data_IF_525142495360
#
_entry.id   IF_525142495360
#
_cell.length_a   1.000
_cell.length_b   1.000
_cell.length_c   1.000
_cell.angle_alpha   90.00
_cell.angle_beta   90.00
_cell.angle_gamma   90.00
#
_symmetry.space_group_name_H-M   'P 1'
#
loop_
_entity.id
_entity.type
_entity.pdbx_description
1 polymer ?
#
# COMPACT_ATOMS: atom_id res chain seq x y z
N UNK A 1 -15.16 15.82 -15.89
CA UNK A 1 -13.95 15.26 -17.11
C UNK A 1 -14.50 14.96 -18.55
N UNK A 2 -15.62 15.07 -18.66
CA UNK A 2 -16.12 15.45 -20.48
C UNK A 2 -15.22 16.96 -20.66
N UNK A 3 -15.69 17.82 -20.42
CA UNK A 3 -15.26 19.34 -20.24
C UNK A 3 -13.41 19.46 -20.26
N UNK A 4 -12.86 18.61 -19.70
CA UNK A 4 -11.32 18.50 -19.65
C UNK A 4 -10.96 17.38 -20.92
N UNK A 5 -11.52 16.85 -20.76
CA UNK A 5 -11.22 15.86 -22.79
C UNK A 5 -11.38 16.45 -24.28
N UNK A 6 -12.66 17.68 -23.77
CA UNK A 6 -13.10 18.48 -24.99
C UNK A 6 -11.48 18.70 -25.92
N UNK A 7 -12.07 18.38 -27.38
CA UNK A 7 -10.61 18.68 -27.73
C UNK A 7 -10.02 18.05 -28.14
N UNK A 8 -9.44 16.75 -26.89
CA UNK A 8 -8.68 15.82 -27.16
C UNK A 8 -9.05 14.60 -27.97
N UNK A 9 -7.92 13.78 -28.89
CA UNK A 9 -8.52 12.38 -29.13
C UNK A 9 -8.22 11.63 -28.25
N UNK A 10 -9.13 11.25 -27.64
CA UNK A 10 -8.87 10.52 -26.11
C UNK A 10 -9.82 9.80 -25.64
N UNK A 11 -9.68 8.23 -25.52
CA UNK A 11 -11.42 8.10 -25.17
C UNK A 11 -11.02 7.22 -23.75
N UNK A 12 -11.73 7.67 -22.75
CA UNK A 12 -11.44 6.79 -21.54
C UNK A 12 -12.03 5.51 -21.44
N UNK A 13 -11.11 4.57 -21.33
CA UNK A 13 -11.57 3.24 -21.38
C UNK A 13 -11.74 2.56 -19.63
N UNK A 14 -10.66 2.95 -19.03
CA UNK A 14 -10.87 2.34 -17.60
C UNK A 14 -10.53 3.80 -16.24
N UNK A 15 -11.38 3.42 -15.18
CA UNK A 15 -10.99 4.44 -14.34
C UNK A 15 -10.91 4.07 -12.90
N UNK A 16 -9.54 3.70 -11.93
CA UNK A 16 -9.37 3.33 -10.48
C UNK A 16 -9.67 4.53 -9.59
N UNK A 17 -10.39 3.87 -8.90
CA UNK A 17 -10.85 4.92 -7.62
C UNK A 17 -11.26 4.08 -6.25
N UNK A 18 -11.71 4.43 -5.09
CA UNK A 18 -12.12 4.32 -3.96
C UNK A 18 -12.97 3.75 -3.66
N UNK A 19 -13.88 3.41 -4.71
CA UNK A 19 -15.62 3.14 -4.56
C UNK A 19 -16.47 4.01 -4.30
N UNK A 20 -16.34 5.25 -4.09
CA UNK A 20 -17.23 6.51 -3.98
C UNK A 20 -18.42 5.90 -4.89
N UNK A 21 -19.32 6.12 -4.57
CA UNK A 21 -20.24 5.24 -5.47
C UNK A 21 -21.45 6.07 -6.45
N UNK A 22 -20.61 7.94 -6.05
CA UNK A 22 -20.99 8.60 -7.16
C UNK A 22 -19.97 8.56 -8.09
N UNK A 23 -18.65 8.32 -7.82
CA UNK A 23 -17.56 8.16 -8.68
C UNK A 23 -17.73 7.26 -9.84
N UNK A 24 -18.07 5.87 -8.74
CA UNK A 24 -18.61 4.64 -9.75
C UNK A 24 -19.68 4.69 -10.83
N UNK A 25 -20.47 5.26 -10.70
CA UNK A 25 -21.80 5.62 -11.42
C UNK A 25 -21.00 6.78 -12.28
N UNK A 26 -20.77 7.61 -12.46
CA UNK A 26 -20.21 8.86 -13.25
C UNK A 26 -19.28 8.04 -14.74
N UNK A 27 -18.36 7.17 -13.96
CA UNK A 27 -17.73 6.23 -14.83
C UNK A 27 -18.08 5.45 -15.67
N UNK A 28 -19.30 4.64 -15.18
CA UNK A 28 -20.19 3.37 -15.88
C UNK A 28 -20.93 4.15 -16.38
N UNK A 29 -21.59 5.11 -16.49
CA UNK A 29 -23.19 5.05 -16.58
C UNK A 29 -22.64 6.64 -17.58
N UNK A 30 -21.95 7.88 -17.46
CA UNK A 30 -21.43 8.98 -18.23
C UNK A 30 -20.32 8.76 -19.02
N UNK A 31 -19.48 8.18 -18.85
CA UNK A 31 -18.48 7.76 -19.67
C UNK A 31 -18.29 6.80 -20.12
N UNK A 32 -19.26 5.59 -19.79
CA UNK A 32 -18.86 4.49 -20.44
C UNK A 32 -17.94 3.36 -20.25
N UNK A 33 -17.18 3.67 -19.41
CA UNK A 33 -15.40 3.58 -19.15
C UNK A 33 -15.71 2.30 -17.42
N UNK A 34 -14.87 1.41 -18.15
CA UNK A 34 -14.71 0.42 -17.39
C UNK A 34 -14.70 0.76 -15.60
N UNK A 35 -15.24 0.85 -14.59
CA UNK A 35 -14.57 0.77 -13.08
C UNK A 35 -13.96 -0.17 -12.75
N UNK A 36 -12.30 0.37 -12.33
CA UNK A 36 -11.60 -0.70 -11.30
C UNK A 36 -11.27 -0.41 -9.86
N UNK A 37 -11.70 -1.48 -9.01
CA UNK A 37 -11.44 -1.52 -7.87
C UNK A 37 -9.82 -0.65 -7.01
N UNK A 38 -9.08 0.00 -6.66
CA UNK A 38 -8.16 0.18 -6.09
C UNK A 38 -8.22 -0.54 -4.79
N UNK A 39 -6.75 -1.84 -5.01
CA UNK A 39 -6.20 -2.58 -4.27
C UNK A 39 -6.52 -1.49 -2.84
N UNK A 40 -5.64 -0.65 -2.57
CA UNK A 40 -5.57 0.08 -1.42
C UNK A 40 -6.37 -0.07 -0.68
N UNK A 41 -7.71 1.08 -1.10
CA UNK A 41 -9.16 1.05 -0.31
C UNK A 41 -9.72 -0.66 0.52
N UNK A 42 -9.43 -1.59 -0.09
CA UNK A 42 -10.02 -2.83 0.07
C UNK A 42 -9.02 -3.53 1.60
N UNK A 43 -7.60 -3.22 1.17
CA UNK A 43 -6.35 -3.49 2.17
C UNK A 43 -6.76 -2.95 3.34
N UNK A 44 -6.80 -1.80 2.94
CA UNK A 44 -6.71 -0.32 4.54
C UNK A 44 -8.21 -0.82 4.99
N UNK A 45 -9.80 -1.33 4.31
CA UNK A 45 -10.40 -1.72 4.68
C UNK A 45 -10.22 -2.66 6.11
N UNK A 46 -9.20 -3.41 5.85
CA UNK A 46 -9.07 -4.90 6.85
C UNK A 46 -7.84 -4.35 7.67
N UNK A 47 -7.83 -3.32 7.07
CA UNK A 47 -6.29 -2.97 8.29
C UNK A 47 -6.93 -2.28 9.04
N UNK A 48 -8.23 -1.20 8.98
CA UNK A 48 -8.69 -0.65 9.82
C UNK A 48 -9.78 -1.65 10.89
N UNK A 49 -10.15 -2.50 10.21
CA UNK A 49 -11.05 -3.87 11.15
C UNK A 49 -10.12 -4.37 12.13
N UNK A 50 -8.71 -4.62 11.75
CA UNK A 50 -8.15 -5.59 13.06
C UNK A 50 -6.48 -4.89 13.30
N UNK A 51 -5.76 -4.13 12.63
CA UNK A 51 -4.62 -4.14 13.20
C UNK A 51 -4.12 -3.23 14.66
N UNK A 52 -5.53 -2.12 15.08
CA UNK A 52 -5.03 -1.90 16.12
C UNK A 52 -5.28 -2.57 17.23
N UNK A 53 -6.50 -3.63 16.78
CA UNK A 53 -7.59 -4.67 17.88
C UNK A 53 -5.98 -5.59 18.34
N UNK A 54 -5.43 -6.26 17.02
CA UNK A 54 -4.63 -7.00 17.15
C UNK A 54 -3.08 -6.69 17.59
N UNK A 55 -3.02 -4.96 17.54
CA UNK A 55 -1.46 -4.94 18.07
C UNK A 55 -2.27 -4.36 19.68
N UNK A 56 -2.88 -3.95 20.30
CA UNK A 56 -3.73 -4.18 21.82
C UNK A 56 -3.41 -5.65 22.60
N UNK A 57 -4.17 -6.27 21.66
CA UNK A 57 -3.62 -7.91 22.39
C UNK A 57 -2.18 -7.89 22.63
N UNK A 58 -1.52 -7.90 21.60
CA UNK A 58 -0.05 -8.41 21.75
C UNK A 58 0.16 -7.31 22.64
N UNK A 59 0.21 -6.51 22.83
CA UNK A 59 0.65 -5.56 23.84
C UNK A 59 -0.22 -5.89 25.45
N UNK A 60 -1.34 -6.27 25.76
CA UNK A 60 -1.76 -6.59 26.61
C UNK A 60 -1.07 -8.41 26.83
N UNK A 61 -0.92 -8.93 26.20
CA UNK A 61 0.25 -10.49 26.21
C UNK A 61 1.15 -10.38 27.00
N UNK A 62 2.15 -9.21 26.17
CA UNK A 62 3.29 -8.80 26.62
C UNK A 62 3.53 -8.31 28.03
N UNK A 63 2.83 -7.62 28.40
CA UNK A 63 2.38 -7.17 29.48
C UNK A 63 1.88 -8.02 30.79
N UNK A 64 1.23 -8.97 30.51
CA UNK A 64 0.34 -10.12 31.05
C UNK A 64 1.59 -11.20 31.80
N UNK A 65 2.90 -11.46 30.38
CA UNK A 65 3.74 -11.79 30.74
C UNK A 65 4.70 -11.65 31.63
N UNK A 66 5.27 -10.66 31.11
CA UNK A 66 5.70 -9.51 32.16
C UNK A 66 5.91 -9.49 33.56
N UNK A 67 4.34 -9.22 33.97
CA UNK A 67 3.94 -9.44 35.06
C UNK A 67 3.54 -10.43 35.86
N UNK A 68 3.46 -11.65 35.21
CA UNK A 68 3.91 -13.27 35.46
C UNK A 68 5.11 -13.23 35.86
N UNK A 69 6.04 -12.96 35.06
CA UNK A 69 7.60 -13.43 35.49
C UNK A 69 8.13 -12.51 36.67
N UNK A 70 7.96 -11.18 36.79
CA UNK A 70 7.81 -10.59 38.38
C UNK A 70 7.20 -10.94 39.14
N UNK A 71 5.83 -11.78 39.08
CA UNK A 71 5.51 -12.57 40.41
C UNK A 71 6.27 -14.12 40.72
N UNK A 72 6.75 -14.62 39.75
CA UNK A 72 7.85 -15.69 39.87
C UNK A 72 8.90 -15.32 40.71
N UNK A 73 9.59 -14.38 40.29
CA UNK A 73 10.83 -13.98 40.78
C UNK A 73 10.33 -13.50 42.27
N UNK A 74 8.68 -12.57 42.31
CA UNK A 74 8.62 -12.16 43.93
C UNK A 74 8.56 -13.72 44.53
N UNK A 75 7.86 -14.73 44.34
CA UNK A 75 7.73 -15.87 45.10
C UNK A 75 9.26 -16.62 45.52
N UNK A 76 10.33 -16.24 43.81
CA UNK A 76 11.62 -16.86 44.56
C UNK A 76 12.34 -16.31 45.40
N UNK A 77 11.98 -14.32 45.71
CA UNK A 77 12.79 -13.72 46.41
C UNK A 77 11.82 -14.16 47.71
N UNK A 78 10.99 -13.91 48.35
CA UNK A 78 10.31 -13.82 49.27
C UNK A 78 10.72 -15.88 49.82
N UNK A 79 10.87 -16.83 49.10
CA UNK A 79 11.41 -18.54 49.46
C UNK A 79 13.03 -17.67 50.08
N UNK A 80 13.84 -17.33 49.33
CA UNK A 80 15.05 -16.86 49.81
C UNK A 80 15.59 -15.81 51.06
N UNK A 81 14.65 -15.20 51.05
CA UNK A 81 14.37 -13.88 51.96
C UNK A 81 14.02 -14.96 53.74
N UNK A 82 13.23 -15.87 53.24
CA UNK A 82 12.46 -16.58 54.51
C UNK A 82 13.63 -17.68 55.00
N UNK A 83 14.08 -18.23 53.93
CA UNK A 83 15.26 -18.42 54.17
C UNK A 83 16.87 -18.14 55.01
N UNK A 84 17.04 -17.11 54.54
CA UNK A 84 18.11 -16.03 55.31
C UNK A 84 17.83 -15.89 56.64
N UNK A 85 16.06 -16.09 57.22
CA UNK A 85 15.79 -15.38 58.57
C UNK A 85 16.12 -16.27 59.80
N UNK A 86 16.58 -17.71 59.14
CA UNK A 86 16.69 -18.49 60.51
C UNK A 86 15.43 -19.56 60.91
N UNK A 87 15.46 -20.20 61.99
CA UNK A 87 14.27 -21.03 62.58
C UNK A 87 13.34 -19.90 63.09
N UNK A 88 12.30 -20.07 62.48
CA UNK A 88 10.96 -19.24 62.81
C UNK A 88 9.81 -20.09 63.83
N UNK A 89 9.38 -19.83 64.93
CA UNK A 89 8.37 -20.18 65.09
C UNK A 89 6.79 -20.21 64.07
N UNK A 90 6.08 -21.31 63.68
CA UNK A 90 5.36 -21.60 62.84
C UNK A 90 5.41 -22.43 61.85
N UNK A 91 4.28 -22.73 61.18
CA UNK A 91 4.46 -23.79 59.65
C UNK A 91 5.23 -23.61 58.48
N UNK A 92 5.82 -23.61 58.33
CA UNK A 92 6.93 -22.97 56.93
C UNK A 92 5.83 -23.18 55.54
N UNK A 93 5.25 -21.95 55.00
CA UNK A 93 5.06 -21.52 53.80
C UNK A 93 5.70 -22.76 52.33
N UNK A 94 4.17 -22.76 51.73
CA UNK A 94 4.70 -23.41 50.83
C UNK A 94 5.11 -22.63 49.88
N UNK A 95 6.60 -22.28 49.30
CA UNK A 95 6.87 -21.60 48.62
C UNK A 95 7.01 -22.25 47.45
N UNK A 96 7.19 -24.04 47.50
CA UNK A 96 7.72 -24.65 45.98
C UNK A 96 6.03 -24.49 45.25
N UNK A 97 5.20 -24.90 45.98
CA UNK A 97 3.63 -24.90 45.43
C UNK A 97 3.30 -23.56 44.84
N UNK A 98 3.94 -22.55 45.81
CA UNK A 98 3.35 -21.28 45.27
C UNK A 98 4.56 -20.94 43.90
N UNK A 99 5.85 -21.03 43.94
CA UNK A 99 6.32 -21.07 42.74
C UNK A 99 6.16 -21.36 41.17
N UNK A 100 5.42 -22.95 41.66
CA UNK A 100 5.12 -23.91 40.53
C UNK A 100 4.08 -23.41 39.64
N UNK A 101 2.94 -22.59 40.66
CA UNK A 101 1.66 -21.89 40.10
C UNK A 101 1.97 -21.08 39.77
N UNK A 102 3.23 -19.88 39.96
CA UNK A 102 3.35 -18.69 39.49
C UNK A 102 4.36 -18.56 37.80
N UNK A 103 5.04 -20.29 37.89
CA UNK A 103 5.80 -20.87 36.54
C UNK A 103 4.69 -20.84 35.61
N UNK A 104 3.52 -22.14 36.39
CA UNK A 104 2.32 -22.40 35.42
C UNK A 104 2.02 -20.95 34.61
N UNK A 105 1.36 -20.25 35.21
CA UNK A 105 0.95 -18.90 34.71
C UNK A 105 2.06 -17.86 34.30
N UNK A 106 2.77 -18.28 34.20
CA UNK A 106 4.05 -17.77 33.33
C UNK A 106 4.19 -18.37 31.79
N UNK A 107 4.14 -19.23 32.00
CA UNK A 107 3.89 -20.58 31.05
C UNK A 107 2.64 -20.31 29.72
N UNK A 108 1.56 -19.93 30.49
CA UNK A 108 0.29 -19.40 30.09
C UNK A 108 0.63 -18.28 29.43
N UNK A 109 0.96 -16.92 29.99
CA UNK A 109 1.09 -15.92 29.54
C UNK A 109 2.33 -15.57 28.21
N UNK A 110 2.99 -16.54 28.69
CA UNK A 110 4.27 -16.49 27.18
C UNK A 110 3.20 -17.53 26.05
N UNK A 111 2.66 -18.18 26.12
CA UNK A 111 1.72 -18.96 25.22
C UNK A 111 0.70 -17.99 24.06
N UNK A 112 -0.01 -17.08 25.14
CA UNK A 112 -1.10 -16.30 24.66
C UNK A 112 0.16 -15.49 24.34
N UNK A 113 0.95 -14.52 24.47
CA UNK A 113 1.97 -13.89 23.57
C UNK A 113 2.25 -14.18 22.38
N UNK A 114 2.38 -15.54 22.31
CA UNK A 114 3.00 -15.84 21.28
C UNK A 114 1.66 -16.29 20.04
N UNK A 115 0.76 -16.73 20.58
CA UNK A 115 -0.46 -16.74 19.66
C UNK A 115 -1.09 -15.27 19.22
N UNK A 116 -0.86 -14.33 20.41
CA UNK A 116 -1.38 -13.05 19.78
C UNK A 116 -0.23 -11.86 18.38
N UNK A 117 0.89 -12.95 19.16
CA UNK A 117 1.92 -12.56 17.53
C UNK A 117 1.43 -13.19 16.17
N UNK A 118 1.49 -14.16 16.58
CA UNK A 118 0.88 -15.19 15.26
C UNK A 118 0.05 -14.96 14.89
N UNK A 119 -1.10 -14.48 15.33
CA UNK A 119 -2.44 -13.94 14.87
C UNK A 119 -2.13 -12.59 13.76
N UNK A 120 -1.21 -11.35 14.41
CA UNK A 120 -0.96 -10.19 13.59
C UNK A 120 0.24 -11.06 12.82
N UNK A 121 0.61 -11.66 12.97
CA UNK A 121 1.81 -12.05 12.05
C UNK A 121 0.77 -12.27 10.66
N UNK A 122 -0.23 -13.55 10.87
CA UNK A 122 -1.23 -13.89 9.44
C UNK A 122 -1.92 -13.01 9.25
N UNK A 123 -2.61 -12.31 9.99
CA UNK A 123 -3.33 -11.23 9.49
C UNK A 123 -2.55 -10.28 8.37
N UNK A 124 -1.61 -9.46 8.88
CA UNK A 124 -0.78 -9.07 8.15
C UNK A 124 -0.40 -9.96 6.94
N UNK A 125 0.30 -11.24 6.82
CA UNK A 125 0.16 -11.95 4.84
C UNK A 125 -0.76 -11.97 4.48
N UNK A 126 -1.71 -12.44 4.91
CA UNK A 126 -3.33 -12.82 4.18
C UNK A 126 -3.50 -11.37 3.58
N UNK A 127 -3.62 -10.56 4.87
CA UNK A 127 -3.75 -8.58 3.67
C UNK A 127 -2.58 -8.71 2.96
N UNK A 128 -1.69 -8.90 2.78
CA UNK A 128 -0.94 -8.56 1.66
C UNK A 128 -1.12 -9.54 0.85
N UNK A 129 -1.33 -10.66 0.73
CA UNK A 129 -1.85 -11.52 0.10
C UNK A 129 -2.69 -10.73 -1.49
N UNK A 130 -3.47 -10.94 -0.72
CA UNK A 130 -4.66 -9.39 -1.26
C UNK A 130 -3.93 -9.05 -3.01
N UNK A 131 -2.84 -8.30 -2.64
CA UNK A 131 -2.10 -7.58 -3.61
C UNK A 131 -1.32 -8.52 -4.22
N UNK A 132 -0.58 -9.18 -3.61
CA UNK A 132 0.11 -10.35 -4.63
C UNK A 132 -0.84 -11.19 -5.35
N UNK A 133 -1.87 -11.36 -5.33
CA UNK A 133 -2.60 -12.57 -5.68
C UNK A 133 -3.55 -11.91 -7.47
N UNK A 134 -3.83 -10.49 -6.28
CA UNK A 134 -4.56 -9.31 -7.77
C UNK A 134 -4.02 -9.27 -8.90
N UNK A 135 -3.66 -10.17 -9.60
CA UNK A 135 -3.06 -9.86 -10.90
C UNK A 135 -3.41 -10.65 -12.34
N UNK A 136 -3.75 -10.07 -13.18
CA UNK A 136 -4.10 -10.99 -14.28
C UNK A 136 -3.01 -11.70 -15.02
N UNK A 137 -1.47 -11.61 -14.42
CA UNK A 137 -0.60 -12.00 -15.45
C UNK A 137 0.18 -12.87 -13.50
N UNK A 138 0.06 -14.18 -13.92
CA UNK A 138 1.14 -14.61 -12.68
C UNK A 138 2.64 -14.41 -12.60
N UNK A 139 3.25 -13.36 -11.42
CA UNK A 139 4.33 -13.19 -11.67
C UNK A 139 5.33 -13.63 -11.87
N UNK A 140 5.13 -14.76 -11.73
CA UNK A 140 6.32 -15.84 -11.35
C UNK A 140 6.40 -16.59 -12.71
N UNK A 141 5.32 -17.23 -13.33
CA UNK A 141 5.48 -17.93 -14.39
C UNK A 141 5.19 -17.02 -15.57
N UNK A 142 4.42 -15.99 -15.80
CA UNK A 142 4.41 -15.09 -16.63
C UNK A 142 3.37 -14.97 -17.77
N UNK A 143 2.70 -16.51 -17.04
CA UNK A 143 0.87 -16.67 -18.02
C UNK A 143 0.07 -16.38 -18.08
N UNK A 144 -0.67 -15.61 -18.48
CA UNK A 144 -1.74 -15.12 -18.24
C UNK A 144 -2.75 -15.83 -17.36
N UNK A 145 -3.62 -15.33 -16.53
CA UNK A 145 -4.27 -15.70 -15.04
C UNK A 145 -6.25 -16.09 -15.59
N UNK A 146 -6.68 -17.27 -15.43
CA UNK A 146 -8.11 -17.13 -15.45
C UNK A 146 -8.55 -16.43 -14.00
N UNK A 147 -10.11 -16.01 -14.42
CA UNK A 147 -10.90 -15.17 -13.45
C UNK A 147 -11.08 -16.25 -12.38
N UNK A 148 -10.80 -17.74 -12.59
CA UNK A 148 -11.03 -18.89 -11.37
C UNK A 148 -10.16 -18.92 -10.82
N UNK A 149 -9.15 -19.03 -11.49
CA UNK A 149 -7.85 -18.91 -10.13
C UNK A 149 -7.21 -17.76 -9.84
N UNK A 150 -7.42 -16.87 -10.16
CA UNK A 150 -7.48 -15.01 -9.34
C UNK A 150 -8.75 -14.85 -8.30
N UNK A 151 -10.02 -15.71 -8.55
CA UNK A 151 -10.81 -15.95 -7.61
C UNK A 151 -11.05 -16.77 -6.13
N UNK A 152 -10.31 -18.22 -6.64
CA UNK A 152 -9.34 -19.19 -5.35
C UNK A 152 -8.53 -18.41 -4.23
N UNK A 153 -7.14 -17.60 -4.96
CA UNK A 153 -6.31 -16.95 -4.47
C UNK A 153 -6.29 -15.89 -3.30
N UNK A 154 -8.18 -15.07 -4.08
CA UNK A 154 -8.55 -14.08 -3.76
C UNK A 154 -9.32 -14.49 -2.53
N UNK A 155 -10.02 -15.32 -2.61
CA UNK A 155 -10.93 -15.87 -1.47
C UNK A 155 -10.24 -16.91 -0.18
N UNK A 156 -8.86 -17.31 -1.05
CA UNK A 156 -8.13 -18.01 0.21
C UNK A 156 -7.74 -17.04 1.14
N UNK A 157 -7.29 -15.71 0.34
CA UNK A 157 -6.82 -14.85 1.59
C UNK A 157 -7.62 -13.96 2.24
N UNK A 158 -9.11 -13.67 1.93
CA UNK A 158 -10.50 -13.35 2.26
C UNK A 158 -10.64 -14.53 3.63
N UNK A 159 -10.79 -15.93 3.20
CA UNK A 159 -11.18 -16.78 4.45
C UNK A 159 -9.59 -16.86 5.51
N UNK A 160 -8.74 -16.70 5.34
CA UNK A 160 -7.58 -16.27 6.47
C UNK A 160 -7.63 -15.25 7.59
N UNK A 161 -8.18 -13.95 6.34
CA UNK A 161 -8.31 -13.22 6.94
C UNK A 161 -9.65 -13.35 8.56
N UNK A 162 -10.36 -14.43 7.63
CA UNK A 162 -11.71 -14.51 8.45
C UNK A 162 -11.26 -15.40 9.58
N UNK A 163 -10.68 -16.41 9.56
CA UNK A 163 -10.03 -17.35 10.25
C UNK A 163 -9.26 -15.96 11.53
N UNK A 164 -8.35 -16.00 11.08
CA UNK A 164 -7.63 -14.77 12.12
C UNK A 164 -8.37 -14.53 12.73
N UNK A 165 -9.21 -13.18 12.33
CA UNK A 165 -10.16 -12.41 12.86
C UNK A 165 -11.12 -13.51 13.96
N UNK A 166 -12.03 -14.59 14.10
CA UNK A 166 -12.51 -15.21 14.50
C UNK A 166 -11.67 -15.85 16.08
N UNK A 167 -10.78 -16.40 15.46
CA UNK A 167 -9.54 -16.86 16.49
C UNK A 167 -8.68 -15.93 17.59
N UNK A 168 -8.46 -14.89 16.83
CA UNK A 168 -8.19 -13.46 17.88
C UNK A 168 -9.79 -12.84 18.41
N UNK A 169 -10.68 -13.37 18.17
CA UNK A 169 -11.94 -12.92 19.06
C UNK A 169 -12.05 -11.46 18.65
N UNK A 170 -11.86 -10.81 17.29
CA UNK A 170 -12.31 -9.52 16.91
C UNK A 170 -13.86 -9.22 16.99
N UNK A 171 -13.80 -7.68 16.98
CA UNK A 171 -15.47 -7.41 17.25
C UNK A 171 -16.23 -7.26 16.03
N UNK A 172 -17.70 -7.47 16.73
CA UNK A 172 -18.46 -7.52 15.79
C UNK A 172 -18.07 -6.29 14.36
N UNK A 173 -17.77 -5.01 15.08
CA UNK A 173 -17.16 -4.25 13.97
C UNK A 173 -16.35 -4.34 13.37
N UNK A 174 -15.21 -5.20 13.61
CA UNK A 174 -14.22 -5.23 12.65
C UNK A 174 -14.95 -6.32 11.71
N UNK A 175 -15.72 -7.64 12.29
CA UNK A 175 -16.29 -8.35 11.06
C UNK A 175 -17.36 -7.56 10.06
N UNK A 176 -17.94 -6.52 10.72
CA UNK A 176 -18.52 -5.90 9.40
C UNK A 176 -17.54 -5.84 8.50
N UNK A 177 -16.57 -5.08 8.70
CA UNK A 177 -15.44 -4.35 8.18
C UNK A 177 -14.67 -5.29 7.01
N UNK A 178 -14.68 -6.45 7.28
CA UNK A 178 -14.10 -7.29 6.52
C UNK A 178 -14.89 -8.42 5.98
N UNK A 179 -16.56 -8.24 6.04
CA UNK A 179 -17.37 -8.39 5.25
C UNK A 179 -17.05 -7.07 4.07
N UNK A 180 -17.25 -6.65 4.43
CA UNK A 180 -17.39 -5.38 3.49
C UNK A 180 -16.53 -5.37 2.62
N UNK A 181 -15.07 -5.23 3.23
CA UNK A 181 -13.84 -5.30 1.92
C UNK A 181 -14.13 -6.98 1.09
N UNK A 182 -14.34 -7.83 1.67
CA UNK A 182 -14.69 -8.98 0.98
C UNK A 182 -15.59 -9.01 -0.39
N UNK A 183 -16.42 -8.19 -0.36
CA UNK A 183 -17.98 -7.59 -1.52
C UNK A 183 -16.72 -7.34 -2.82
N UNK A 184 -15.84 -6.57 -2.20
CA UNK A 184 -15.57 -5.58 -3.29
C UNK A 184 -14.26 -7.03 -4.54
N UNK A 185 -14.34 -8.50 -3.93
CA UNK A 185 -14.09 -9.38 -4.74
C UNK A 185 -14.68 -9.38 -5.91
N UNK A 186 -15.52 -9.19 -5.82
CA UNK A 186 -16.90 -9.35 -7.56
C UNK A 186 -16.18 -8.16 -7.96
N UNK A 187 -16.19 -6.85 -8.21
CA UNK A 187 -16.01 -5.92 -8.71
C UNK A 187 -14.20 -6.15 -9.45
N UNK A 188 -13.09 -6.74 -8.32
CA UNK A 188 -12.14 -6.90 -9.05
C UNK A 188 -12.04 -8.22 -10.21
N UNK A 189 -12.83 -9.14 -9.76
CA UNK A 189 -12.60 -10.08 -10.77
C UNK A 189 -13.25 -9.92 -12.00
N UNK A 190 -14.41 -8.99 -11.72
CA UNK A 190 -15.43 -8.31 -13.11
C UNK A 190 -14.11 -6.92 -13.77
N UNK A 191 -12.89 -6.57 -13.17
CA UNK A 191 -11.75 -6.19 -13.96
C UNK A 191 -10.78 -7.02 -14.49
N UNK A 192 -10.57 -8.12 -13.72
CA UNK A 192 -10.14 -9.39 -14.13
C UNK A 192 -10.47 -9.74 -15.93
N UNK A 193 -11.78 -9.85 -15.79
CA UNK A 193 -12.80 -10.31 -16.88
C UNK A 193 -12.52 -9.36 -18.56
N UNK A 194 -12.59 -8.17 -17.22
CA UNK A 194 -12.56 -6.74 -18.45
C UNK A 194 -11.45 -6.83 -18.94
N UNK A 195 -9.77 -6.92 -18.59
CA UNK A 195 -8.80 -6.76 -19.18
C UNK A 195 -8.61 -8.03 -19.83
N UNK A 196 -8.73 -9.02 -19.90
CA UNK A 196 -8.80 -10.43 -21.13
C UNK A 196 -9.63 -10.32 -21.75
N UNK A 197 -10.91 -9.52 -21.76
CA UNK A 197 -11.85 -9.43 -22.68
C UNK A 197 -11.13 -8.62 -23.45
N UNK A 198 -10.85 -7.15 -23.36
CA UNK A 198 -10.42 -6.40 -23.95
C UNK A 198 -8.87 -6.21 -24.70
N UNK A 199 -7.85 -7.10 -24.15
CA UNK A 199 -6.86 -7.56 -25.15
C UNK A 199 -7.23 -8.54 -25.98
N UNK A 200 -7.89 -9.37 -25.93
CA UNK A 200 -8.73 -10.02 -27.02
C UNK A 200 -9.11 -9.47 -27.99
N UNK A 201 -10.27 -8.83 -27.80
CA UNK A 201 -10.57 -7.76 -29.07
C UNK A 201 -9.44 -6.85 -29.36
N UNK A 202 -8.69 -6.44 -29.00
CA UNK A 202 -7.65 -5.51 -29.39
C UNK A 202 -6.91 -6.48 -30.72
N UNK A 203 -6.33 -7.66 -30.18
CA UNK A 203 -5.75 -8.50 -30.77
C UNK A 203 -6.51 -9.42 -32.39
N UNK A 204 -7.31 -9.94 -31.84
CA UNK A 204 -8.10 -9.95 -32.76
C UNK A 204 -8.75 -8.62 -34.05
N UNK A 205 -8.65 -7.43 -33.68
CA UNK A 205 -8.68 -6.40 -34.61
C UNK A 205 -7.07 -5.95 -35.16
N UNK A 206 -6.06 -6.71 -34.81
CA UNK A 206 -4.80 -6.87 -35.79
C UNK A 206 -5.14 -8.39 -36.95
N UNK A 207 -5.80 -8.70 -36.92
CA UNK A 207 -5.45 -10.06 -37.76
C UNK A 207 -4.49 -10.55 -38.24
N UNK A 208 -3.78 -11.21 -37.32
CA UNK A 208 -2.80 -11.68 -37.08
C UNK A 208 -2.53 -13.32 -37.39
N UNK A 209 -1.78 -14.11 -37.88
CA UNK A 209 -1.35 -15.04 -38.18
C UNK A 209 -1.36 -15.85 -36.72
N UNK A 210 -1.91 -17.00 -36.65
CA UNK A 210 -2.55 -17.58 -35.13
C UNK A 210 -0.75 -17.99 -34.12
N UNK A 211 0.16 -18.10 -34.86
CA UNK A 211 1.51 -18.27 -34.34
C UNK A 211 1.68 -17.09 -33.57
N UNK A 212 1.41 -15.80 -34.35
CA UNK A 212 2.11 -14.73 -33.85
C UNK A 212 0.80 -14.03 -32.81
N UNK A 213 -0.32 -14.19 -33.05
CA UNK A 213 -1.18 -13.91 -31.87
C UNK A 213 -1.04 -14.52 -30.62
N UNK A 214 -0.99 -15.99 -30.71
CA UNK A 214 -0.15 -16.68 -29.55
C UNK A 214 0.88 -16.10 -28.61
N UNK A 215 2.14 -15.80 -29.57
CA UNK A 215 3.01 -15.52 -29.02
C UNK A 215 2.71 -13.81 -27.94
N UNK A 216 1.85 -13.32 -28.79
CA UNK A 216 1.67 -11.86 -28.44
C UNK A 216 0.73 -11.90 -26.95
N UNK A 217 -0.02 -12.68 -26.64
CA UNK A 217 -0.95 -13.25 -25.72
C UNK A 217 -0.17 -14.19 -24.78
N UNK A 218 0.55 -14.85 -24.94
CA UNK A 218 1.02 -15.99 -23.71
C UNK A 218 2.33 -14.76 -23.61
N UNK A 219 3.27 -14.30 -24.47
CA UNK A 219 4.57 -13.77 -23.76
C UNK A 219 4.07 -12.79 -24.49
N UNK A 220 4.39 -11.70 -25.06
CA UNK A 220 5.04 -10.21 -24.95
C UNK A 220 4.06 -9.65 -24.38
N UNK A 221 2.71 -9.21 -24.28
CA UNK A 221 1.51 -8.76 -23.26
C UNK A 221 2.00 -9.26 -21.49
N UNK A 222 2.29 -10.24 -21.32
CA UNK A 222 2.64 -10.52 -20.44
C UNK A 222 3.96 -10.02 -19.55
N UNK A 223 5.27 -10.31 -20.35
CA UNK A 223 6.18 -9.67 -20.13
C UNK A 223 6.40 -8.42 -20.23
N UNK A 224 6.03 -7.43 -20.54
CA UNK A 224 5.38 -6.17 -20.63
C UNK A 224 4.98 -5.36 -19.61
N UNK A 225 4.05 -6.32 -19.00
CA UNK A 225 2.94 -6.46 -17.79
C UNK A 225 4.25 -6.71 -16.77
N UNK A 226 4.67 -7.54 -16.22
CA UNK A 226 5.64 -7.83 -15.45
C UNK A 226 6.64 -6.72 -15.29
N UNK A 227 7.39 -6.12 -16.50
CA UNK A 227 8.21 -5.01 -16.57
C UNK A 227 7.29 -3.91 -15.85
N UNK A 228 6.05 -3.47 -15.97
CA UNK A 228 5.81 -2.59 -15.25
C UNK A 228 5.43 -2.74 -13.93
N UNK A 229 5.45 -3.80 -13.33
CA UNK A 229 4.79 -4.35 -12.36
C UNK A 229 6.42 -4.16 -11.74
N UNK A 230 7.28 -4.58 -12.30
CA UNK A 230 9.23 -4.37 -11.64
C UNK A 230 9.21 -3.04 -11.22
N UNK A 231 9.15 -1.90 -12.41
CA UNK A 231 8.76 -0.76 -11.55
C UNK A 231 7.97 -0.09 -10.96
N UNK A 232 7.23 -0.48 -10.44
CA UNK A 232 6.51 -0.07 -9.05
C UNK A 232 6.68 -0.88 -7.81
N UNK A 233 7.60 -2.15 -8.06
CA UNK A 233 8.60 -3.22 -6.73
C UNK A 233 8.83 -2.08 -5.81
N UNK A 234 8.09 -2.75 -4.34
CA UNK A 234 8.68 -2.41 -3.35
C UNK A 234 10.11 -2.44 -2.94
N UNK A 235 10.22 -3.36 -3.33
CA UNK A 235 12.32 -3.67 -3.01
C UNK A 235 12.90 -4.04 -4.04
N UNK A 236 14.25 -3.78 -3.62
CA UNK A 236 14.98 -3.86 -4.92
C UNK A 236 15.40 -5.40 -5.57
N UNK A 237 15.29 -5.79 -4.82
CA UNK A 237 15.11 -7.64 -5.03
C UNK A 237 13.78 -7.91 -6.08
N UNK A 238 12.95 -7.75 -5.32
CA UNK A 238 11.59 -7.71 -6.10
C UNK A 238 11.58 -7.48 -7.31
N UNK A 239 12.40 -5.86 -7.27
CA UNK A 239 12.51 -5.34 -9.04
C UNK A 239 13.35 -5.64 -9.75
N UNK A 240 14.51 -6.54 -9.48
CA UNK A 240 15.88 -7.23 -10.22
C UNK A 240 14.81 -8.27 -10.51
N UNK A 241 14.58 -9.18 -9.42
CA UNK A 241 13.43 -10.14 -10.24
C UNK A 241 12.77 -10.67 -11.27
N UNK A 242 11.60 -9.35 -11.00
CA UNK A 242 10.82 -9.27 -11.76
C UNK A 242 11.04 -9.01 -13.01
N UNK A 243 11.80 -7.83 -13.62
CA UNK A 243 12.75 -7.51 -14.04
C UNK A 243 13.61 -8.54 -15.38
N UNK A 244 14.09 -9.07 -14.83
CA UNK A 244 14.98 -10.65 -15.10
C UNK A 244 13.92 -11.40 -15.78
N UNK A 245 12.50 -11.53 -14.92
CA UNK A 245 11.65 -12.71 -15.75
C UNK A 245 10.91 -12.00 -16.83
N UNK A 246 10.95 -10.69 -16.71
CA UNK A 246 10.54 -9.98 -18.06
C UNK A 246 11.40 -10.32 -19.14
N UNK A 247 12.56 -9.82 -18.95
CA UNK A 247 13.64 -9.79 -19.97
C UNK A 247 13.81 -11.39 -20.25
N UNK A 248 13.65 -12.61 -19.59
CA UNK A 248 14.18 -13.72 -19.93
C UNK A 248 12.87 -14.14 -21.25
N UNK A 249 11.50 -13.41 -21.31
CA UNK A 249 10.39 -14.10 -21.75
C UNK A 249 10.38 -12.86 -23.09
N UNK A 250 10.97 -11.67 -23.00
CA UNK A 250 11.25 -10.99 -24.02
C UNK A 250 12.20 -11.08 -25.06
N UNK A 251 13.53 -12.12 -24.07
CA UNK A 251 14.74 -12.68 -25.57
C UNK A 251 13.77 -14.20 -25.96
N UNK A 252 13.30 -14.53 -25.35
CA UNK A 252 12.18 -15.81 -26.24
C UNK A 252 11.63 -15.67 -27.25
N UNK A 253 11.18 -14.09 -27.24
CA UNK A 253 10.85 -13.46 -29.07
C UNK A 253 11.80 -13.13 -29.66
N UNK A 254 12.83 -13.12 -29.05
CA UNK A 254 14.03 -12.50 -30.08
C UNK A 254 15.02 -13.95 -31.06
N UNK A 255 14.69 -14.33 -31.83
CA UNK A 255 15.49 -15.52 -32.64
C UNK A 255 14.95 -15.45 -33.66
N UNK A 256 15.01 -16.60 -34.24
CA UNK A 256 15.11 -17.25 -36.03
C UNK A 256 13.47 -17.83 -36.07
N UNK A 257 13.55 -18.96 -34.98
CA UNK A 257 12.52 -19.61 -35.61
C UNK A 257 11.38 -18.92 -34.19
N UNK A 258 11.42 -17.69 -34.02
CA UNK A 258 10.33 -16.50 -33.68
C UNK A 258 9.22 -16.38 -34.32
N UNK A 259 7.80 -16.25 -33.77
CA UNK A 259 6.35 -16.17 -34.56
C UNK A 259 6.79 -14.84 -35.38
N UNK A 260 7.64 -13.92 -35.16
CA UNK A 260 7.98 -12.64 -34.95
C UNK A 260 9.32 -12.14 -36.06
N UNK A 261 9.88 -13.69 -36.44
CA UNK A 261 10.97 -13.34 -37.06
C UNK A 261 10.71 -12.98 -38.67
N UNK A 262 9.17 -13.15 -39.11
CA UNK A 262 8.73 -13.61 -40.26
C UNK A 262 8.50 -11.59 -40.71
N UNK A 263 7.91 -11.10 -40.24
CA UNK A 263 7.44 -9.69 -39.64
C UNK A 263 8.54 -8.59 -40.21
N UNK A 264 7.70 -7.70 -40.98
CA UNK A 264 8.44 -6.34 -40.93
C UNK A 264 8.61 -5.56 -40.25
N UNK A 265 9.59 -4.47 -39.94
CA UNK A 265 9.78 -3.97 -38.35
C UNK A 265 8.44 -2.75 -38.51
N UNK A 266 7.62 -2.31 -39.38
CA UNK A 266 6.20 -1.46 -38.77
C UNK A 266 5.41 -2.65 -38.58
N UNK A 267 5.47 -3.83 -38.72
CA UNK A 267 4.34 -4.72 -38.23
C UNK A 267 4.61 -4.82 -36.78
N UNK A 268 5.91 -5.08 -36.90
CA UNK A 268 6.29 -5.56 -35.37
C UNK A 268 6.18 -4.05 -34.45
N UNK A 269 6.29 -2.94 -34.66
CA UNK A 269 6.22 -1.54 -34.55
C UNK A 269 4.57 -1.40 -33.92
N UNK A 270 4.01 -1.75 -34.89
CA UNK A 270 2.41 -1.62 -33.95
C UNK A 270 1.81 -2.79 -33.68
N UNK A 271 2.61 -3.76 -33.60
CA UNK A 271 2.43 -4.72 -32.48
C UNK A 271 2.81 -4.45 -31.42
N UNK A 272 4.29 -4.39 -30.98
CA UNK A 272 4.63 -3.73 -29.94
C UNK A 272 4.04 -2.60 -29.03
N UNK A 273 3.49 -1.67 -30.19
CA UNK A 273 2.65 -0.46 -29.19
C UNK A 273 1.25 -1.04 -28.89
N UNK A 274 0.74 -2.12 -29.77
CA UNK A 274 -0.55 -2.21 -29.14
C UNK A 274 -0.19 -3.47 -27.96
N UNK A 275 0.62 -4.06 -28.02
CA UNK A 275 1.09 -4.73 -26.43
C UNK A 275 1.39 -3.93 -25.17
N UNK A 276 2.33 -2.80 -25.33
CA UNK A 276 2.61 -1.96 -24.68
C UNK A 276 0.88 -1.43 -23.82
N UNK A 277 -0.12 -1.10 -24.94
CA UNK A 277 -1.63 -0.18 -24.51
C UNK A 277 -2.13 -1.60 -23.36
N UNK A 278 -2.11 -2.74 -24.27
CA UNK A 278 -2.53 -3.70 -23.65
C UNK A 278 -2.10 -4.19 -21.90
N UNK A 279 -0.69 -4.07 -21.86
CA UNK A 279 0.10 -4.20 -20.41
C UNK A 279 -0.21 -3.00 -19.77
N UNK A 280 -0.89 -1.75 -19.78
CA UNK A 280 -0.70 -0.61 -19.24
C UNK A 280 -2.72 -0.72 -18.94
N UNK A 281 -3.28 -1.51 -19.34
CA UNK A 281 -5.14 -1.37 -19.19
C UNK A 281 -5.06 -1.60 -17.51
N UNK A 282 -4.57 -3.20 -17.25
CA UNK A 282 -4.43 -3.13 -15.99
C UNK A 282 -3.88 -2.35 -14.44
N UNK A 283 -4.79 -1.72 -13.97
CA UNK A 283 -3.73 -0.87 -12.97
C UNK A 283 -4.53 -1.23 -11.25
N UNK A 284 -3.64 -1.86 -10.54
CA UNK A 284 -4.21 -2.58 -9.29
C UNK A 284 -4.20 -0.95 -7.87
N UNK A 285 -3.74 -0.06 -8.30
CA UNK A 285 -3.93 1.52 -7.35
C UNK A 285 -3.58 2.47 -8.16
N UNK A 286 -4.42 3.60 -7.61
CA UNK A 286 -3.92 4.87 -7.93
C UNK A 286 -3.57 5.72 -7.44
N UNK A 287 -1.66 5.53 -7.02
CA UNK A 287 -1.01 6.01 -6.43
C UNK A 287 -0.75 7.43 -6.26
N UNK A 288 -1.21 8.12 -6.79
CA UNK A 288 -1.31 9.56 -7.12
C UNK A 288 -1.97 10.31 -6.77
N UNK A 289 -2.95 9.66 -5.98
CA UNK A 289 -3.99 10.51 -5.13
C UNK A 289 -3.98 10.46 -3.68
N UNK A 290 -3.67 9.47 -3.33
CA UNK A 290 -3.75 8.67 -2.05
C UNK A 290 -2.44 9.73 -0.74
N UNK A 291 -1.27 9.91 -1.88
CA UNK A 291 0.06 10.73 -1.55
C UNK A 291 -0.53 12.50 -1.48
N UNK A 292 -1.58 13.10 -2.22
CA UNK A 292 -1.72 14.08 -1.89
C UNK A 292 -2.79 14.35 -0.87
N UNK A 293 -3.78 13.37 -0.92
CA UNK A 293 -4.94 13.06 0.03
C UNK A 293 -4.18 13.14 1.48
N UNK A 294 -3.45 12.30 1.49
CA UNK A 294 -2.42 12.08 2.70
C UNK A 294 -1.57 13.36 3.19
N UNK A 295 -0.98 13.97 2.53
CA UNK A 295 -0.22 15.12 2.62
C UNK A 295 -1.48 16.23 2.98
N UNK A 296 -2.81 16.57 2.39
CA UNK A 296 -3.30 17.78 2.51
C UNK A 296 -4.33 17.08 3.86
N UNK A 297 -4.37 15.72 4.37
CA UNK A 297 -5.39 15.33 5.79
C UNK A 297 -3.87 15.81 6.64
N UNK A 298 -2.37 15.31 6.24
CA UNK A 298 -1.66 15.92 7.54
C UNK A 298 -1.53 17.51 7.06
N UNK A 299 -1.84 18.05 6.66
CA UNK A 299 -1.85 19.66 6.49
C UNK A 299 -3.16 20.48 7.48
N UNK A 300 -3.84 19.74 7.00
CA UNK A 300 -5.43 19.90 7.76
C UNK A 300 -5.05 19.46 9.07
N UNK A 301 -4.78 18.56 9.84
CA UNK A 301 -4.63 18.01 10.57
C UNK A 301 -3.43 19.43 11.16
N UNK A 302 -2.14 19.30 11.30
CA UNK A 302 -1.15 19.92 11.35
C UNK A 302 -1.88 22.04 11.21
N UNK A 303 -3.03 21.94 10.65
CA UNK A 303 -3.42 23.67 10.15
C UNK A 303 -4.71 23.52 11.38
N UNK A 304 -4.95 22.50 12.22
CA UNK A 304 -6.25 22.75 12.99
C UNK A 304 -6.21 22.72 14.27
N UNK A 305 -4.58 22.91 14.58
CA UNK A 305 -4.36 23.58 15.73
C UNK A 305 -3.22 24.62 15.69
N UNK A 306 -3.18 25.48 16.49
CA UNK A 306 -2.26 26.52 16.49
C UNK A 306 -1.29 26.49 17.51
N UNK A 307 0.43 25.84 17.40
CA UNK A 307 1.23 25.02 17.77
C UNK A 307 1.78 26.84 18.49
N UNK A 308 1.87 26.67 19.85
CA UNK A 308 2.66 27.82 20.53
C UNK A 308 3.69 29.00 19.55
N UNK A 309 4.46 27.83 18.75
CA UNK A 309 5.75 28.24 18.21
C UNK A 309 4.86 29.21 16.85
N UNK A 310 3.56 28.42 16.53
CA UNK A 310 2.98 28.85 15.36
C UNK A 310 2.22 30.35 15.85
N UNK A 311 1.01 29.67 16.98
CA UNK A 311 1.05 31.61 17.22
C UNK A 311 1.92 32.18 17.67
N UNK A 312 3.26 32.18 17.92
CA UNK A 312 4.01 33.23 18.50
C UNK A 312 4.87 33.84 17.15
N UNK A 313 4.83 32.82 15.57
CA UNK A 313 5.14 33.76 14.55
C UNK A 313 4.10 34.31 13.97
N UNK A 314 2.61 33.88 14.08
CA UNK A 314 1.29 34.77 13.54
C UNK A 314 1.51 35.78 14.75
N UNK A 315 1.69 35.97 15.86
CA UNK A 315 1.76 37.48 16.55
C UNK A 315 2.61 38.58 16.40
N UNK A 316 4.02 37.58 15.83
CA UNK A 316 5.20 38.44 15.24
C UNK A 316 4.59 38.68 13.91
N UNK A 317 3.88 38.54 13.12
CA UNK A 317 3.34 39.03 11.83
C UNK A 317 2.06 39.73 12.02
N UNK A 318 1.46 39.72 13.00
CA UNK A 318 0.13 40.53 12.99
C UNK A 318 1.17 41.96 13.51
N UNK A 319 1.93 41.62 14.76
CA UNK A 319 2.46 43.27 15.18
C UNK A 319 3.47 44.09 14.61
N UNK A 320 4.33 42.95 13.73
CA UNK A 320 5.33 43.72 12.46
C UNK A 320 5.18 43.82 11.12
N UNK A 321 3.98 43.14 10.56
CA UNK A 321 3.80 42.88 9.04
C UNK A 321 2.13 43.82 8.51
N UNK A 322 1.31 43.44 9.26
CA UNK A 322 -0.13 43.53 9.17
C UNK A 322 0.04 44.85 9.27
N UNK A 323 -0.69 45.82 8.12
CA UNK A 323 -0.69 47.27 8.64
C UNK A 323 -2.33 47.59 8.69
N UNK A 324 -2.55 48.54 9.04
CA UNK A 324 -3.86 49.01 8.51
C UNK A 324 -4.11 50.33 7.27
N UNK A 325 -5.06 50.91 7.40
CA UNK A 325 -5.10 51.88 5.75
C UNK A 325 -4.56 53.24 6.59
N UNK A 326 -4.11 53.23 7.30
CA UNK A 326 -3.14 54.20 7.81
C UNK A 326 -1.32 53.67 7.58
N UNK A 327 -1.41 52.84 6.94
CA UNK A 327 -0.06 51.96 6.94
C UNK A 327 0.79 51.93 8.09
N UNK A 328 0.12 51.87 9.42
CA UNK A 328 1.33 51.73 10.86
C UNK A 328 0.86 50.37 11.13
N UNK A 329 1.84 49.72 11.33
CA UNK A 329 1.41 48.43 12.32
C UNK A 329 1.34 48.49 13.47
N UNK A 330 0.86 47.50 14.31
CA UNK A 330 0.24 47.33 15.37
C UNK A 330 1.67 47.95 16.64
N UNK A 331 3.24 47.16 16.63
CA UNK A 331 3.99 47.19 16.94
C UNK A 331 4.17 48.73 17.04
N UNK A 332 3.80 49.69 16.28
CA UNK A 332 4.45 51.26 15.83
C UNK A 332 3.20 51.54 16.54
N UNK A 333 2.21 51.93 17.07
CA UNK A 333 1.37 52.45 17.28
C UNK A 333 1.16 52.18 18.77
N UNK A 334 1.94 50.92 19.25
CA UNK A 334 2.15 50.47 20.66
C UNK A 334 3.54 51.32 21.09
N UNK A 335 4.26 51.17 20.49
CA UNK A 335 5.70 51.98 21.08
C UNK A 335 5.90 53.13 20.39
N UNK A 336 5.04 53.46 19.36
CA UNK A 336 5.61 55.21 19.21
C UNK A 336 6.13 55.31 18.38
N UNK A 337 6.86 54.49 17.79
CA UNK A 337 7.86 54.34 16.89
C UNK A 337 8.38 53.38 15.35
N UNK A 338 8.15 53.81 15.06
CA UNK A 338 8.68 52.51 13.61
C UNK A 338 9.60 51.51 13.72
N UNK A 339 9.17 50.38 13.77
CA UNK A 339 9.88 49.33 14.08
C UNK A 339 10.81 48.72 12.57
N UNK A 340 11.91 48.20 12.85
CA UNK A 340 12.54 47.30 11.41
C UNK A 340 11.70 46.74 10.27
N UNK A 341 11.67 46.67 9.14
CA UNK A 341 11.04 45.30 8.32
C UNK A 341 11.07 44.41 8.07
N UNK A 342 9.74 43.27 8.92
CA UNK A 342 9.83 42.38 8.78
C UNK A 342 10.33 41.01 7.73
N UNK A 343 10.36 41.66 6.47
CA UNK A 343 10.76 40.80 5.78
C UNK A 343 12.52 40.92 5.24
N UNK A 344 12.36 42.59 5.51
CA UNK A 344 13.81 42.60 5.42
C UNK A 344 15.09 41.59 6.66
N UNK A 345 14.34 41.65 7.93
CA UNK A 345 14.84 41.03 9.01
C UNK A 345 15.04 39.78 8.51
N UNK A 346 13.56 38.91 8.55
CA UNK A 346 13.83 37.61 8.11
C UNK A 346 14.55 37.13 6.48
N UNK A 347 14.94 37.77 5.85
CA UNK A 347 15.44 37.24 4.92
C UNK A 347 17.33 36.84 5.28
N UNK A 348 17.76 38.20 6.21
CA UNK A 348 18.72 38.32 7.16
C UNK A 348 19.37 37.07 7.78
N UNK A 349 18.05 36.27 8.60
CA UNK A 349 18.25 35.35 9.57
C UNK A 349 17.75 34.07 9.44
N UNK A 350 17.04 34.00 8.00
CA UNK A 350 16.67 32.34 7.59
C UNK A 350 17.70 32.22 6.71
N UNK A 351 18.39 30.83 7.08
CA UNK A 351 19.05 29.88 6.36
C UNK A 351 18.27 29.23 4.97
N UNK A 352 18.72 29.83 4.06
CA UNK A 352 18.24 29.78 3.09
C UNK A 352 18.16 28.04 2.44
N UNK A 353 17.18 27.02 2.39
CA UNK A 353 17.26 25.43 1.97
C UNK A 353 18.40 25.30 0.98
N UNK A 354 19.04 24.27 0.48
CA UNK A 354 19.90 23.74 -0.40
C UNK A 354 18.79 23.23 -1.58
N UNK A 355 19.69 24.01 -2.91
CA UNK A 355 18.63 23.28 -3.86
C UNK A 355 18.32 21.99 -4.17
N UNK A 356 17.37 21.80 -4.85
CA UNK A 356 16.76 20.79 -5.01
C UNK A 356 17.85 19.39 -5.65
N UNK A 357 17.58 18.24 -5.26
CA UNK A 357 18.85 16.95 -6.08
C UNK A 357 18.15 17.14 -7.68
N UNK A 358 19.45 17.52 -8.31
CA UNK A 358 19.31 17.59 -9.99
C UNK A 358 18.90 16.18 -10.40
N UNK A 359 18.15 16.06 -11.23
CA UNK A 359 17.73 14.88 -12.08
C UNK A 359 18.61 14.52 -12.62
N UNK A 360 18.43 13.17 -12.44
CA UNK A 360 19.50 12.07 -12.83
C UNK A 360 18.83 11.77 -14.35
N UNK A 361 19.90 11.89 -15.80
CA UNK A 361 19.61 11.99 -16.87
C UNK A 361 19.20 10.30 -17.47
N UNK A 362 17.50 10.63 -18.05
CA UNK A 362 17.57 8.74 -18.79
C UNK A 362 18.06 9.00 -20.34
N UNK A 363 18.45 8.33 -20.30
CA UNK A 363 18.99 7.89 -21.87
C UNK A 363 17.84 7.89 -22.55
N UNK A 364 17.82 8.68 -24.05
CA UNK A 364 16.65 8.62 -24.55
C UNK A 364 16.38 7.22 -25.89
N UNK A 365 17.63 6.61 -25.69
CA UNK A 365 16.99 5.62 -27.09
C UNK A 365 16.59 4.31 -26.51
N UNK A 366 15.45 4.19 -26.61
CA UNK A 366 14.50 2.86 -26.33
C UNK A 366 15.23 1.93 -27.44
N UNK A 367 15.75 1.01 -27.04
CA UNK A 367 16.16 -0.30 -28.18
C UNK A 367 14.73 -0.66 -28.06
N UNK A 368 14.60 -1.36 -29.32
CA UNK A 368 13.27 -2.37 -29.89
C UNK A 368 13.41 -3.47 -28.96
N UNK A 369 12.20 -3.60 -28.55
CA UNK A 369 11.91 -4.97 -27.44
C UNK A 369 12.30 -6.22 -28.69
N UNK A 370 11.82 -6.50 -29.29
CA UNK A 370 11.73 -7.16 -30.89
C UNK A 370 12.90 -6.71 -31.61
N UNK A 371 13.87 -7.82 -31.72
CA UNK A 371 15.01 -7.21 -32.67
C UNK A 371 14.22 -8.41 -34.06
N UNK A 372 14.33 -7.09 -35.07
CA UNK A 372 14.01 -7.44 -36.15
C UNK A 372 15.61 -8.77 -36.94
N UNK A 373 15.68 -9.77 -37.88
CA UNK A 373 16.71 -10.32 -37.90
C UNK A 373 17.35 -9.73 -39.48
#
# INVERSE_FOLDING_TARGET
MEDALKGLAVTVVQSSSDYGTGIANYVKNHLGAHHSPDVFHIQYEVVKASSTALASKTKSAQKALESASAAVNRCIDQQVAYESKGSQPGRKPQYDRKIQNALKKEAEALHALEVAILHQKRMQEANRSISENYHPVNLETGELMETQQVTNLLNQAFNEIATVANEAQLSAFSTKKIIKARKAVVDMLVTIAFFRSTILSKIEALSLAPAVEKALLEQLIPALYIRRVSQKAKTAENRRRLQARSDQMLAQLNGCDSPFSALSKDEISVIEHVAQECAGLFQRSSSCVEGRNGQLSLRHHGLHRLSNRKLSALTVVHNYFIKRRDETTPAERFFGAKPNDLFSFLLDKVDIPGRPAKKRFKPEVKKPLIAVG
#
